data_IF_737354003532
#
_entry.id   IF_737354003532
#
_cell.length_a   1.000
_cell.length_b   1.000
_cell.length_c   1.000
_cell.angle_alpha   90.00
_cell.angle_beta   90.00
_cell.angle_gamma   90.00
#
_symmetry.space_group_name_H-M   'P 1'
#
loop_
_entity.id
_entity.type
_entity.pdbx_description
1 polymer ?
#
# COMPACT_ATOMS: atom_id res chain seq x y z
N UNK A 1 -5.12 -5.32 -6.33
CA UNK A 1 -6.01 -5.53 -4.99
C UNK A 1 -7.39 -4.50 -5.51
N UNK A 2 -8.03 -5.47 -5.46
CA UNK A 2 -9.53 -4.54 -6.17
C UNK A 2 -10.26 -4.29 -4.56
N UNK A 3 -11.13 -2.91 -4.55
CA UNK A 3 -11.45 -1.94 -3.54
C UNK A 3 -12.39 -2.89 -2.23
N UNK A 4 -12.94 -3.78 -3.37
CA UNK A 4 -14.14 -4.48 -2.62
C UNK A 4 -13.93 -5.41 -1.44
N UNK A 5 -12.25 -5.75 -1.90
CA UNK A 5 -11.74 -6.66 -0.39
C UNK A 5 -11.62 -5.75 0.29
N UNK A 6 -10.98 -4.42 0.22
CA UNK A 6 -10.85 -3.52 1.42
C UNK A 6 -12.12 -2.73 2.09
N UNK A 7 -12.68 -3.09 1.47
CA UNK A 7 -14.23 -2.39 2.52
C UNK A 7 -14.62 -3.38 3.58
N UNK A 8 -14.65 -4.83 3.40
CA UNK A 8 -14.93 -5.77 4.42
C UNK A 8 -13.96 -5.57 5.38
N UNK A 9 -12.89 -5.50 5.37
CA UNK A 9 -12.10 -5.12 6.30
C UNK A 9 -12.02 -4.48 7.19
N UNK A 10 -11.46 -4.63 9.11
CA UNK A 10 -11.75 -3.69 9.53
C UNK A 10 -11.03 -2.66 9.65
N UNK A 11 -11.37 -1.34 10.40
CA UNK A 11 -10.21 -0.28 10.42
C UNK A 11 -9.23 -0.36 11.27
N UNK A 12 -8.75 -1.33 11.71
CA UNK A 12 -7.61 -1.52 12.81
C UNK A 12 -6.43 -2.33 11.22
N UNK A 13 -7.28 -3.56 11.02
CA UNK A 13 -6.29 -4.18 9.40
C UNK A 13 -6.11 -3.16 8.18
N UNK A 14 -6.90 -2.39 7.96
CA UNK A 14 -6.65 -0.98 7.04
C UNK A 14 -5.43 -0.62 7.91
N UNK A 15 -5.13 0.44 8.68
CA UNK A 15 -3.98 0.90 9.52
C UNK A 15 -2.85 -0.04 9.57
N UNK A 16 -3.08 -1.45 9.64
CA UNK A 16 -1.74 -2.63 9.60
C UNK A 16 -1.38 -2.86 8.25
N UNK A 17 -2.18 -2.77 7.63
CA UNK A 17 -2.24 -3.33 6.03
C UNK A 17 -1.53 -1.92 5.32
N UNK A 18 -1.58 -0.42 5.84
CA UNK A 18 -0.77 0.67 5.14
C UNK A 18 0.57 0.38 5.74
N UNK A 19 0.57 -0.06 7.07
CA UNK A 19 2.05 -0.05 8.02
C UNK A 19 3.03 -0.78 7.14
N UNK A 20 2.50 -2.23 6.75
CA UNK A 20 2.84 -2.79 5.99
C UNK A 20 3.58 -2.55 4.59
N UNK A 21 2.02 -2.10 3.60
CA UNK A 21 2.54 -1.38 2.25
C UNK A 21 3.79 -0.26 3.02
N UNK A 22 3.90 0.66 3.33
CA UNK A 22 5.11 1.48 3.86
C UNK A 22 6.45 0.70 3.89
N UNK A 23 6.14 -0.42 4.58
CA UNK A 23 7.59 -1.14 5.01
C UNK A 23 8.19 -1.75 3.39
N UNK A 24 6.88 -2.31 2.44
CA UNK A 24 7.10 -2.63 1.30
C UNK A 24 7.37 -1.98 0.46
N UNK A 25 7.35 -0.56 0.54
CA UNK A 25 7.50 0.67 -0.34
C UNK A 25 8.93 0.90 -0.09
N UNK A 26 9.57 0.97 1.22
CA UNK A 26 10.96 0.99 1.35
C UNK A 26 12.01 0.38 0.99
N UNK A 27 11.51 -0.81 1.57
CA UNK A 27 12.25 -2.12 0.58
C UNK A 27 12.05 -2.18 -0.59
N UNK A 28 11.28 -1.41 -1.77
CA UNK A 28 11.25 -1.86 -2.98
C UNK A 28 12.16 -0.58 -3.23
N UNK A 29 12.19 0.54 -2.68
CA UNK A 29 13.48 1.99 -2.70
C UNK A 29 14.45 1.31 -2.37
N UNK A 30 15.31 0.62 -1.55
CA UNK A 30 16.42 0.06 -1.46
C UNK A 30 16.71 -0.80 -2.57
N UNK A 31 15.68 -1.52 -3.06
CA UNK A 31 16.10 -2.51 -4.17
C UNK A 31 16.59 -1.85 -5.02
N UNK A 32 15.71 -0.63 -4.91
CA UNK A 32 15.90 0.65 -6.39
C UNK A 32 17.25 1.56 -6.67
N UNK A 33 17.58 1.62 -4.92
CA UNK A 33 18.90 2.18 -4.81
C UNK A 33 20.24 1.42 -4.49
N UNK A 34 19.96 -0.04 -4.64
CA UNK A 34 21.07 -0.69 -5.15
C UNK A 34 21.45 -1.56 -6.85
N UNK A 35 20.29 -0.87 -7.33
CA UNK A 35 20.25 -0.79 -8.61
C UNK A 35 19.91 -2.32 -9.14
N UNK A 36 19.46 -2.89 -8.45
CA UNK A 36 18.73 -4.31 -9.11
C UNK A 36 17.07 -4.34 -9.35
N UNK A 37 16.36 -2.78 -9.69
CA UNK A 37 15.35 -3.13 -9.90
C UNK A 37 14.91 -3.11 -11.51
N UNK A 38 14.24 -4.51 -10.98
CA UNK A 38 13.46 -5.39 -12.65
C UNK A 38 12.46 -4.87 -12.86
N UNK A 39 11.84 -4.35 -11.54
CA UNK A 39 10.55 -3.77 -12.08
C UNK A 39 9.76 -2.51 -11.40
N UNK A 40 10.58 -1.20 -11.89
CA UNK A 40 9.53 0.05 -11.18
C UNK A 40 8.18 0.37 -11.47
N UNK A 41 7.64 -0.66 -11.83
CA UNK A 41 5.95 -0.78 -12.10
C UNK A 41 5.61 -1.36 -10.93
N UNK A 42 6.28 -1.59 -10.06
CA UNK A 42 5.65 -2.17 -8.40
C UNK A 42 5.74 -1.24 -7.44
N UNK A 43 6.29 0.19 -7.51
CA UNK A 43 6.76 0.70 -6.85
C UNK A 43 5.25 1.96 -6.96
N UNK A 44 4.74 2.24 -8.59
CA UNK A 44 3.54 2.62 -8.93
C UNK A 44 2.18 2.43 -8.28
N UNK A 45 2.34 0.51 -8.38
CA UNK A 45 1.38 -0.02 -7.74
C UNK A 45 1.10 -0.05 -6.30
N UNK A 46 2.18 -0.27 -5.16
CA UNK A 46 2.28 -0.03 -3.96
C UNK A 46 1.71 1.47 -3.58
N UNK A 47 1.96 2.00 -3.90
CA UNK A 47 1.93 4.02 -3.81
C UNK A 47 0.03 4.09 -4.20
N UNK A 48 -0.13 3.51 -5.10
CA UNK A 48 -1.74 3.52 -5.37
C UNK A 48 -2.56 3.20 -4.60
N UNK A 49 -1.88 1.16 -3.86
CA UNK A 49 -2.70 0.84 -2.77
C UNK A 49 -2.71 1.41 -1.37
N UNK A 50 -1.34 2.09 -1.12
CA UNK A 50 -1.37 3.15 -0.08
C UNK A 50 -2.45 3.78 -0.04
N UNK A 51 -2.61 4.56 -1.17
CA UNK A 51 -3.55 5.52 -1.43
C UNK A 51 -5.06 5.08 -1.11
N UNK A 52 -5.15 3.86 -1.92
CA UNK A 52 -6.87 3.35 -1.74
C UNK A 52 -7.14 2.65 -0.41
N UNK A 53 -6.17 2.31 0.46
CA UNK A 53 -6.35 2.07 2.05
C UNK A 53 -6.68 3.07 2.80
N UNK A 54 -5.89 4.64 2.68
CA UNK A 54 -6.14 6.00 3.42
C UNK A 54 -7.52 6.36 2.97
N UNK A 55 -7.81 6.11 1.62
CA UNK A 55 -8.88 6.81 1.22
C UNK A 55 -10.31 6.24 1.95
N UNK A 56 -10.22 4.72 2.23
CA UNK A 56 -11.20 4.08 2.44
C UNK A 56 -11.18 3.83 4.26
N UNK A 57 -10.15 3.79 4.56
CA UNK A 57 -10.17 4.83 6.05
C UNK A 57 -11.02 5.68 6.39
N UNK A 58 -10.85 7.02 5.33
CA UNK A 58 -11.28 8.15 5.64
C UNK A 58 -12.69 8.00 5.44
N UNK A 59 -13.26 7.26 4.40
CA UNK A 59 -14.42 7.06 3.85
C UNK A 59 -15.82 6.21 5.22
N UNK A 60 -14.66 5.68 6.21
CA UNK A 60 -15.32 4.81 7.24
C UNK A 60 -14.96 5.63 8.56
N UNK A 61 -14.13 6.61 8.55
CA UNK A 61 -14.61 7.21 10.00
C UNK A 61 -15.23 8.41 9.25
N UNK A 62 -15.70 9.32 8.18
CA UNK A 62 -16.52 9.65 7.88
C UNK A 62 -17.86 9.29 7.73
#
# INVERSE_FOLDING_TARGET
MKASELRTITAEELMLKNTELEQELFNVRFQLHTGRLENSSKINSIRRQIATVKTIITEKQG
#
